data_IF_019212524413
#
_entry.id   IF_019212524413
#
_cell.length_a   1.000
_cell.length_b   1.000
_cell.length_c   1.000
_cell.angle_alpha   90.00
_cell.angle_beta   90.00
_cell.angle_gamma   90.00
#
_symmetry.space_group_name_H-M   'P 1'
#
loop_
_entity.id
_entity.type
_entity.pdbx_description
1 polymer ?
#
# COMPACT_ATOMS: atom_id res chain seq x y z
N UNK A 1 13.13 11.96 -3.40
CA UNK A 1 12.75 10.65 -3.31
C UNK A 1 13.61 9.54 -3.20
N UNK A 2 13.76 8.67 -2.33
CA UNK A 2 14.52 7.43 -1.84
C UNK A 2 13.95 6.31 -2.62
N UNK A 3 15.34 5.50 -3.31
CA UNK A 3 14.52 4.57 -3.89
C UNK A 3 15.08 3.31 -2.99
N UNK A 4 14.13 2.46 -2.59
CA UNK A 4 14.29 1.11 -2.30
C UNK A 4 14.04 -0.18 -3.02
N UNK A 5 14.22 -1.13 -2.51
CA UNK A 5 14.20 -2.54 -3.03
C UNK A 5 13.40 -3.65 -2.40
N UNK A 6 12.36 -4.14 -2.57
CA UNK A 6 11.59 -5.50 -1.54
C UNK A 6 11.63 -6.69 -2.42
N UNK A 7 11.68 -7.36 -1.58
CA UNK A 7 11.57 -9.17 -2.31
C UNK A 7 9.66 -8.82 -2.09
N UNK A 8 8.64 -9.86 -2.83
CA UNK A 8 7.83 -10.04 -2.68
C UNK A 8 7.02 -11.23 -3.60
N UNK A 9 5.98 -12.01 -3.36
CA UNK A 9 5.44 -13.16 -4.27
C UNK A 9 5.40 -12.47 -5.46
N UNK A 10 5.39 -13.75 -6.11
CA UNK A 10 4.90 -13.63 -7.67
C UNK A 10 3.62 -13.43 -7.89
N UNK A 11 3.04 -14.10 -7.60
CA UNK A 11 1.64 -13.86 -7.52
C UNK A 11 1.27 -11.90 -7.36
N UNK A 12 1.60 -11.48 -6.18
CA UNK A 12 1.68 -10.60 -5.91
C UNK A 12 2.01 -9.36 -6.79
N UNK A 13 3.27 -9.45 -7.28
CA UNK A 13 3.62 -8.90 -8.95
C UNK A 13 3.29 -9.04 -9.95
N UNK A 14 1.93 -9.81 -10.24
CA UNK A 14 1.33 -10.34 -11.45
C UNK A 14 -0.33 -8.97 -10.91
N UNK A 15 -0.45 -9.78 -9.92
CA UNK A 15 -1.71 -8.77 -9.45
C UNK A 15 -1.84 -7.06 -9.46
N UNK A 16 -0.23 -7.21 -8.89
CA UNK A 16 -0.08 -5.16 -9.03
C UNK A 16 -0.01 -4.44 -10.65
N UNK A 17 0.87 -5.47 -11.47
CA UNK A 17 0.95 -4.69 -12.69
C UNK A 17 -0.01 -5.33 -13.60
N UNK A 18 -1.02 -6.01 -13.12
CA UNK A 18 -2.43 -6.06 -13.89
C UNK A 18 -3.34 -4.87 -13.70
N UNK A 19 -3.43 -4.78 -12.16
CA UNK A 19 -4.08 -3.32 -11.39
C UNK A 19 -3.85 -2.19 -12.02
N UNK A 20 -1.94 -2.01 -11.77
CA UNK A 20 -1.50 -0.93 -12.79
C UNK A 20 -1.74 -0.59 -13.89
N UNK A 21 -1.93 -1.76 -14.72
CA UNK A 21 -1.75 -1.65 -16.45
C UNK A 21 -3.34 -1.06 -16.76
N UNK A 22 -4.77 -1.82 -15.74
CA UNK A 22 -5.67 -1.87 -16.19
C UNK A 22 -6.11 0.16 -15.65
N UNK A 23 -5.55 0.42 -14.34
CA UNK A 23 -5.83 2.22 -13.95
C UNK A 23 -4.97 2.79 -14.70
N UNK A 24 -4.29 2.47 -15.32
CA UNK A 24 -3.13 3.72 -16.11
C UNK A 24 -2.27 4.51 -15.40
N UNK A 25 -1.64 3.49 -14.40
CA UNK A 25 -0.84 4.37 -13.23
C UNK A 25 0.43 3.58 -12.89
N UNK A 26 1.57 3.94 -12.54
CA UNK A 26 2.84 3.23 -12.30
C UNK A 26 2.56 2.06 -11.23
N UNK A 27 3.18 1.20 -11.35
CA UNK A 27 3.40 0.30 -10.17
C UNK A 27 4.10 0.65 -8.31
N UNK A 28 4.67 1.57 -9.02
CA UNK A 28 5.46 2.45 -7.49
C UNK A 28 4.54 3.33 -6.76
N UNK A 29 3.26 4.19 -7.71
CA UNK A 29 2.11 5.01 -7.44
C UNK A 29 0.87 3.73 -6.52
N UNK A 30 0.56 2.59 -7.33
CA UNK A 30 -0.32 1.68 -6.90
C UNK A 30 0.38 1.29 -5.01
N UNK A 31 1.54 0.97 -5.08
CA UNK A 31 2.24 0.66 -3.91
C UNK A 31 2.76 1.74 -3.15
N UNK A 32 2.56 2.64 -3.51
CA UNK A 32 2.25 3.92 -2.43
C UNK A 32 1.02 4.45 -1.55
N UNK A 33 0.11 4.31 -2.70
CA UNK A 33 -1.42 4.46 -2.05
C UNK A 33 -2.10 3.01 -1.35
N UNK A 34 -1.52 1.80 -1.52
CA UNK A 34 -1.83 1.04 -0.72
C UNK A 34 -1.04 1.08 0.15
N UNK A 35 0.18 1.32 0.35
CA UNK A 35 0.81 1.53 1.60
C UNK A 35 0.59 3.10 2.60
N UNK A 36 0.09 3.73 1.98
CA UNK A 36 -0.45 5.30 2.79
C UNK A 36 -1.93 5.09 3.36
N UNK A 37 -2.70 4.15 2.83
CA UNK A 37 -4.01 3.89 2.49
C UNK A 37 -4.21 3.15 4.00
N UNK A 38 -3.08 1.95 4.13
CA UNK A 38 -2.70 1.07 5.02
C UNK A 38 -2.30 1.49 6.43
N UNK A 39 -2.07 2.86 6.11
CA UNK A 39 -0.94 3.37 7.48
C UNK A 39 -2.39 4.51 8.35
N UNK A 40 -3.05 4.99 7.42
CA UNK A 40 -4.02 5.56 7.92
C UNK A 40 -4.98 4.79 8.63
N UNK A 41 -6.07 3.48 7.71
CA UNK A 41 -6.54 2.27 8.39
C UNK A 41 -5.95 2.30 9.44
N UNK A 42 -4.59 1.97 9.82
CA UNK A 42 -4.16 1.32 11.24
C UNK A 42 -3.97 2.40 11.65
N UNK A 43 -4.24 3.94 11.85
CA UNK A 43 -3.71 4.82 12.94
C UNK A 43 -4.55 5.68 13.34
N UNK A 44 -5.91 5.42 12.63
CA UNK A 44 -7.05 5.78 13.35
C UNK A 44 -7.53 4.71 14.05
N UNK A 45 -7.54 3.34 13.94
CA UNK A 45 -7.67 2.35 15.22
C UNK A 45 -6.91 2.85 16.43
N UNK A 46 -5.55 3.06 16.27
CA UNK A 46 -5.18 3.35 17.48
C UNK A 46 -6.13 4.57 18.56
N UNK A 47 -6.62 5.39 17.61
CA UNK A 47 -7.57 6.59 18.09
C UNK A 47 -8.66 6.24 19.02
N UNK A 48 -9.17 5.07 18.63
CA UNK A 48 -10.43 4.54 19.47
C UNK A 48 -9.76 3.45 20.71
N UNK A 49 -8.95 2.64 19.90
CA UNK A 49 -8.32 2.03 21.41
C UNK A 49 -7.74 2.61 22.62
N UNK A 50 -7.35 4.08 22.56
CA UNK A 50 -6.60 5.13 23.28
C UNK A 50 -8.03 5.58 24.09
N UNK A 51 -9.09 5.89 23.17
CA UNK A 51 -10.16 6.51 23.83
C UNK A 51 -11.38 5.79 24.76
N UNK A 52 -10.94 4.25 24.79
CA UNK A 52 -11.17 3.55 25.72
C UNK A 52 -10.37 2.87 27.36
N UNK A 53 -9.81 3.13 27.34
CA UNK A 53 -8.98 3.00 28.57
C UNK A 53 -8.63 4.45 29.38
#
# INVERSE_FOLDING_TARGET
MRVITVKMQDDLITKLELFAKEHKVSRSEVIRNAILKYIEENQDKKEEEVKLE
#
